data_IF_291054376462
#
_entry.id   IF_291054376462
#
_cell.length_a   1.000
_cell.length_b   1.000
_cell.length_c   1.000
_cell.angle_alpha   90.00
_cell.angle_beta   90.00
_cell.angle_gamma   90.00
#
_symmetry.space_group_name_H-M   'P 1'
#
loop_
_entity.id
_entity.type
_entity.pdbx_description
1 polymer ?
#
# COMPACT_ATOMS: atom_id res chain seq x y z
N UNK A 1 34.51 -105.49 -1.87
CA UNK A 1 33.17 -104.93 -1.70
C UNK A 1 33.77 -103.60 -2.12
N UNK A 2 32.75 -102.40 -3.06
CA UNK A 2 33.18 -101.42 -3.96
C UNK A 2 32.82 -100.10 -2.83
N UNK A 3 33.74 -99.31 -1.97
CA UNK A 3 33.80 -98.07 -1.59
C UNK A 3 33.00 -96.90 -2.54
N UNK A 4 31.67 -96.88 -2.31
CA UNK A 4 31.25 -95.77 -3.39
C UNK A 4 29.95 -95.29 -2.75
N UNK A 5 30.45 -94.46 -1.75
CA UNK A 5 29.12 -93.82 -0.66
C UNK A 5 29.61 -92.29 0.01
N UNK A 6 30.94 -91.92 -0.44
CA UNK A 6 31.90 -90.57 0.40
C UNK A 6 31.35 -89.60 -0.81
N UNK A 7 31.20 -89.95 -2.02
CA UNK A 7 31.32 -88.38 -2.98
C UNK A 7 29.70 -87.81 -2.87
N UNK A 8 29.06 -88.74 -3.03
CA UNK A 8 27.35 -87.84 -3.51
C UNK A 8 26.91 -87.22 -1.68
N UNK A 9 27.32 -87.67 -0.78
CA UNK A 9 26.99 -86.58 0.47
C UNK A 9 27.84 -85.47 0.50
N UNK A 10 29.28 -85.52 -0.12
CA UNK A 10 29.95 -84.23 -0.21
C UNK A 10 29.35 -83.69 -0.92
N UNK A 11 28.73 -84.01 -2.08
CA UNK A 11 27.98 -83.05 -2.90
C UNK A 11 26.80 -82.61 -2.45
N UNK A 12 26.08 -83.17 -1.87
CA UNK A 12 24.79 -82.81 -1.24
C UNK A 12 25.12 -82.12 -0.09
N UNK A 13 26.00 -82.19 0.52
CA UNK A 13 26.36 -81.25 1.84
C UNK A 13 27.03 -79.58 1.37
N UNK A 14 27.69 -80.07 0.03
CA UNK A 14 28.12 -78.46 -0.43
C UNK A 14 26.60 -77.91 -1.43
N UNK A 15 25.52 -78.54 -1.59
CA UNK A 15 24.74 -78.26 -2.36
C UNK A 15 23.78 -77.23 -1.27
N UNK A 16 24.04 -77.91 -0.12
CA UNK A 16 22.82 -77.53 0.81
C UNK A 16 23.34 -76.09 1.57
N UNK A 17 24.86 -75.85 1.34
CA UNK A 17 25.70 -74.70 2.43
C UNK A 17 25.66 -73.43 1.48
N UNK A 18 25.24 -74.11 0.23
CA UNK A 18 25.04 -72.30 -0.75
C UNK A 18 23.33 -71.82 -0.90
N UNK A 19 22.61 -72.87 -0.32
CA UNK A 19 20.83 -72.48 -0.27
C UNK A 19 20.55 -71.55 1.03
N UNK A 20 21.46 -71.29 1.85
CA UNK A 20 21.51 -70.48 3.28
C UNK A 20 22.15 -68.73 3.00
N UNK A 21 22.72 -68.31 1.81
CA UNK A 21 22.63 -67.20 1.33
C UNK A 21 21.64 -66.42 1.08
N UNK A 22 20.50 -66.58 1.96
CA UNK A 22 18.95 -65.82 1.62
C UNK A 22 19.47 -64.55 2.07
N UNK A 23 19.03 -64.13 0.67
CA UNK A 23 19.25 -62.32 0.57
C UNK A 23 19.11 -61.38 2.14
N UNK A 24 20.20 -60.86 2.84
CA UNK A 24 20.68 -59.93 3.31
C UNK A 24 19.46 -58.75 2.63
N UNK A 25 18.48 -58.57 3.35
CA UNK A 25 17.84 -57.03 3.02
C UNK A 25 18.31 -55.96 3.67
N UNK A 26 19.39 -55.60 2.82
CA UNK A 26 19.82 -53.94 3.34
C UNK A 26 18.77 -53.49 3.26
N UNK A 27 18.11 -53.19 4.44
CA UNK A 27 16.89 -52.33 4.75
C UNK A 27 17.79 -51.30 5.02
N UNK A 28 17.88 -50.41 3.56
CA UNK A 28 19.03 -49.03 3.81
C UNK A 28 17.68 -47.89 4.83
N UNK A 29 16.47 -48.09 4.66
CA UNK A 29 15.30 -47.09 5.37
C UNK A 29 16.01 -46.86 6.92
N UNK A 30 16.45 -47.83 7.48
CA UNK A 30 16.92 -48.02 8.96
C UNK A 30 17.60 -46.63 9.09
N UNK A 31 18.38 -46.19 8.17
CA UNK A 31 19.41 -45.11 7.80
C UNK A 31 18.75 -43.79 7.94
N UNK A 32 17.55 -43.72 7.46
CA UNK A 32 17.02 -42.47 7.44
C UNK A 32 16.94 -41.19 8.55
N UNK A 33 17.44 -41.46 9.84
CA UNK A 33 17.16 -40.68 10.54
C UNK A 33 18.64 -40.70 11.22
N UNK A 34 19.62 -41.64 11.04
CA UNK A 34 21.11 -41.21 11.45
C UNK A 34 21.39 -39.80 11.20
N UNK A 35 22.63 -39.47 11.67
CA UNK A 35 23.37 -38.45 11.89
C UNK A 35 23.84 -38.20 10.46
N UNK A 36 24.69 -39.32 10.12
CA UNK A 36 25.72 -39.46 9.14
C UNK A 36 24.87 -39.02 8.17
N UNK A 37 23.89 -39.35 7.48
CA UNK A 37 23.14 -39.38 6.35
C UNK A 37 22.58 -37.55 6.50
N UNK A 38 22.46 -36.83 7.83
CA UNK A 38 21.79 -35.87 7.89
C UNK A 38 22.22 -34.75 6.89
N UNK A 39 21.40 -34.29 6.59
CA UNK A 39 21.44 -32.64 5.54
C UNK A 39 22.09 -31.22 6.68
N UNK A 40 23.25 -31.15 6.63
CA UNK A 40 23.33 -30.17 7.35
C UNK A 40 23.69 -28.80 6.96
N UNK A 41 23.40 -28.36 5.98
CA UNK A 41 23.55 -26.81 5.16
C UNK A 41 21.93 -26.48 4.58
N UNK A 42 21.01 -27.62 4.62
CA UNK A 42 19.84 -27.51 3.99
C UNK A 42 18.68 -25.97 4.54
N UNK A 43 19.50 -26.02 5.69
CA UNK A 43 18.30 -24.58 6.50
C UNK A 43 19.60 -23.21 6.74
N UNK A 44 18.75 -22.02 6.49
CA UNK A 44 19.22 -20.68 7.22
C UNK A 44 18.34 -19.85 7.61
N UNK A 45 18.83 -19.30 8.74
CA UNK A 45 17.90 -18.53 9.92
C UNK A 45 18.18 -17.39 9.03
N UNK A 46 16.79 -16.42 8.96
CA UNK A 46 16.86 -14.92 8.28
C UNK A 46 16.35 -14.21 9.59
N UNK A 47 16.48 -12.96 10.09
CA UNK A 47 15.97 -11.95 10.72
C UNK A 47 14.33 -11.44 10.25
N UNK A 48 13.77 -12.30 9.34
CA UNK A 48 12.98 -11.30 8.60
C UNK A 48 11.41 -11.87 9.11
N UNK A 49 10.24 -11.23 8.86
CA UNK A 49 8.81 -11.75 8.59
C UNK A 49 8.43 -13.41 7.90
N UNK A 50 7.83 -14.15 8.13
CA UNK A 50 7.70 -15.29 7.00
C UNK A 50 6.75 -14.89 5.97
N UNK A 51 5.95 -13.94 5.98
CA UNK A 51 5.30 -13.19 4.35
C UNK A 51 6.37 -13.43 3.74
N UNK A 52 7.42 -12.32 4.28
CA UNK A 52 8.54 -11.82 3.30
C UNK A 52 9.15 -12.63 2.63
N UNK A 53 9.72 -13.41 3.68
CA UNK A 53 10.61 -14.89 3.39
C UNK A 53 9.88 -15.67 2.43
N UNK A 54 8.73 -15.93 2.72
CA UNK A 54 7.87 -17.03 1.93
C UNK A 54 7.94 -15.66 0.21
N UNK A 55 7.74 -14.84 0.15
CA UNK A 55 7.61 -14.01 -0.97
C UNK A 55 9.03 -14.11 -2.42
N UNK A 56 10.18 -13.90 -1.17
CA UNK A 56 10.84 -13.68 -1.45
C UNK A 56 11.78 -15.17 -1.97
N UNK A 57 11.72 -16.28 -1.47
CA UNK A 57 11.94 -17.38 -1.52
C UNK A 57 11.32 -18.03 -3.07
N UNK A 58 10.23 -17.47 -2.82
CA UNK A 58 9.19 -17.61 -4.51
C UNK A 58 9.54 -16.87 -5.61
N UNK A 59 10.18 -16.37 -5.35
CA UNK A 59 11.14 -14.97 -6.27
C UNK A 59 12.52 -16.06 -6.71
N UNK A 60 12.79 -16.05 -5.60
CA UNK A 60 14.29 -16.91 -5.84
C UNK A 60 14.14 -17.78 -7.03
N UNK A 61 13.48 -18.74 -6.61
CA UNK A 61 12.58 -19.83 -7.82
C UNK A 61 12.54 -20.05 -8.93
N UNK A 62 11.90 -18.93 -9.05
CA UNK A 62 11.33 -18.33 -10.36
C UNK A 62 12.53 -17.76 -11.27
N UNK A 63 13.17 -17.25 -10.33
CA UNK A 63 14.47 -16.26 -11.36
C UNK A 63 15.44 -17.32 -11.51
N UNK A 64 15.53 -18.81 -11.00
CA UNK A 64 16.27 -19.69 -11.02
C UNK A 64 15.98 -20.85 -11.80
N UNK A 65 14.59 -20.36 -12.66
CA UNK A 65 14.29 -21.06 -13.69
C UNK A 65 13.23 -22.36 -13.07
N UNK A 66 12.66 -22.27 -12.18
CA UNK A 66 11.82 -23.22 -11.86
C UNK A 66 10.68 -22.85 -11.44
N UNK A 67 9.50 -23.92 -12.02
CA UNK A 67 8.00 -23.55 -12.13
C UNK A 67 7.55 -24.12 -10.59
N UNK A 68 6.61 -23.08 -9.83
CA UNK A 68 5.80 -23.72 -8.82
C UNK A 68 5.15 -24.43 -9.48
N UNK A 69 4.85 -25.52 -8.24
CA UNK A 69 3.74 -26.02 -8.35
C UNK A 69 2.91 -26.29 -7.42
N UNK A 70 3.52 -25.48 -6.35
CA UNK A 70 2.11 -25.48 -5.17
C UNK A 70 3.53 -23.87 -3.77
N UNK A 71 2.02 -23.66 -3.68
CA UNK A 71 2.21 -22.47 -2.69
C UNK A 71 1.12 -21.87 -1.88
N UNK A 72 1.86 -22.55 -0.38
CA UNK A 72 0.90 -22.36 0.24
C UNK A 72 1.48 -21.23 1.72
N UNK A 73 0.85 -20.18 1.65
CA UNK A 73 1.71 -19.52 2.57
C UNK A 73 1.39 -19.37 4.51
N UNK A 74 0.54 -20.50 4.35
CA UNK A 74 -0.27 -20.29 5.81
C UNK A 74 0.78 -21.63 5.90
N UNK A 75 0.68 -22.59 5.20
CA UNK A 75 2.00 -23.71 5.73
C UNK A 75 3.51 -23.10 5.56
N UNK A 76 3.52 -22.40 4.80
CA UNK A 76 5.02 -22.04 4.56
C UNK A 76 5.94 -22.88 3.89
N UNK A 77 5.09 -23.44 2.77
CA UNK A 77 5.04 -24.74 1.74
C UNK A 77 5.09 -24.21 0.68
N UNK A 78 6.52 -24.08 -0.07
CA UNK A 78 6.59 -23.61 -1.91
C UNK A 78 7.25 -25.22 -2.46
N UNK A 79 6.64 -25.80 -3.40
CA UNK A 79 6.75 -26.98 -4.18
C UNK A 79 7.07 -26.75 -5.00
N UNK A 80 8.84 -26.22 -6.18
CA UNK A 80 8.96 -26.25 -7.44
C UNK A 80 9.46 -27.49 -8.30
N UNK A 81 9.39 -27.13 -9.55
CA UNK A 81 10.27 -28.12 -10.35
C UNK A 81 11.15 -27.61 -11.60
N UNK A 82 11.89 -27.75 -11.86
CA UNK A 82 12.98 -27.30 -13.06
C UNK A 82 13.57 -28.70 -13.58
N UNK A 83 13.15 -28.12 -14.82
CA UNK A 83 13.77 -29.69 -15.58
C UNK A 83 15.11 -28.69 -16.47
N UNK A 84 16.07 -29.51 -16.88
CA UNK A 84 16.81 -28.79 -17.18
C UNK A 84 17.62 -30.28 -18.34
N UNK A 85 17.83 -30.08 -19.73
CA UNK A 85 18.56 -31.08 -20.95
C UNK A 85 20.49 -30.62 -20.32
N UNK A 86 19.99 -32.54 -20.41
CA UNK A 86 21.87 -32.11 -20.45
C UNK A 86 22.63 -32.05 -21.59
N UNK A 87 23.44 -31.64 -21.08
CA UNK A 87 24.31 -30.46 -21.50
C UNK A 87 25.20 -31.35 -22.96
N UNK A 88 25.66 -32.44 -22.74
CA UNK A 88 26.19 -33.31 -23.63
C UNK A 88 25.30 -34.25 -24.51
N UNK A 89 23.87 -34.42 -24.01
CA UNK A 89 23.14 -35.48 -24.46
C UNK A 89 21.43 -34.84 -24.29
N UNK A 90 21.19 -34.29 -25.53
CA UNK A 90 19.73 -34.18 -25.66
C UNK A 90 18.54 -34.85 -25.50
N UNK A 91 18.89 -36.55 -25.30
CA UNK A 91 18.07 -37.25 -25.42
C UNK A 91 18.17 -37.33 -23.66
N UNK A 92 18.60 -37.18 -22.74
CA UNK A 92 18.69 -37.10 -21.25
C UNK A 92 18.79 -35.51 -20.95
N UNK A 93 17.33 -35.62 -19.40
CA UNK A 93 17.00 -34.26 -18.92
C UNK A 93 16.92 -34.87 -17.29
N UNK A 94 16.96 -33.90 -16.59
CA UNK A 94 17.34 -33.63 -14.97
C UNK A 94 15.62 -32.55 -14.77
N UNK A 95 14.96 -33.56 -13.91
CA UNK A 95 13.61 -33.24 -13.63
C UNK A 95 14.11 -33.25 -11.99
N UNK A 96 14.37 -31.67 -11.44
CA UNK A 96 14.29 -31.76 -9.57
C UNK A 96 13.07 -31.11 -9.21
N UNK A 97 12.82 -31.92 -8.41
CA UNK A 97 11.77 -31.70 -7.44
C UNK A 97 12.67 -30.77 -6.00
N UNK A 98 12.29 -29.48 -6.27
CA UNK A 98 12.70 -28.71 -5.00
C UNK A 98 11.43 -28.14 -3.88
N UNK A 99 11.51 -28.60 -2.16
CA UNK A 99 10.51 -28.22 -1.42
C UNK A 99 11.03 -27.12 -0.43
N UNK A 100 10.40 -25.93 -0.58
CA UNK A 100 11.18 -24.91 0.85
C UNK A 100 10.01 -25.19 1.96
N UNK A 101 10.61 -24.83 3.07
CA UNK A 101 9.91 -24.77 4.17
C UNK A 101 10.32 -23.82 4.66
N UNK A 102 9.38 -22.56 5.48
CA UNK A 102 9.66 -21.35 5.56
C UNK A 102 9.10 -21.39 7.22
N UNK A 103 9.32 -21.42 8.23
CA UNK A 103 8.46 -21.43 9.51
C UNK A 103 9.58 -20.34 10.59
N UNK A 104 8.64 -20.30 11.71
CA UNK A 104 8.92 -19.10 12.49
C UNK A 104 8.95 -19.65 14.07
N UNK A 105 9.11 -19.52 15.26
CA UNK A 105 9.30 -20.04 16.21
C UNK A 105 8.88 -18.37 16.73
N UNK A 106 8.50 -18.20 18.28
CA UNK A 106 7.70 -17.14 18.80
C UNK A 106 9.21 -16.29 19.06
N UNK A 107 9.28 -15.49 19.15
CA UNK A 107 10.81 -15.05 19.50
C UNK A 107 12.30 -15.52 19.02
N UNK A 108 11.97 -15.67 17.67
CA UNK A 108 13.30 -16.46 17.00
C UNK A 108 13.23 -16.13 15.92
N UNK A 109 14.49 -16.12 15.00
CA UNK A 109 14.45 -15.77 13.65
C UNK A 109 13.51 -17.08 12.64
N UNK A 110 13.11 -16.43 11.69
CA UNK A 110 12.54 -17.53 10.71
C UNK A 110 13.47 -18.37 10.23
N UNK A 111 13.42 -19.67 10.22
CA UNK A 111 14.09 -20.69 9.26
C UNK A 111 13.91 -20.75 8.04
N UNK A 112 14.69 -20.96 6.85
CA UNK A 112 13.84 -21.66 6.06
C UNK A 112 14.74 -22.94 5.54
N UNK A 113 14.10 -24.04 5.50
CA UNK A 113 14.60 -25.45 4.88
C UNK A 113 14.39 -25.82 3.52
N UNK A 114 15.32 -26.46 3.28
CA UNK A 114 15.53 -26.90 1.16
C UNK A 114 15.44 -28.27 1.52
N UNK A 115 14.35 -28.68 0.59
CA UNK A 115 14.81 -30.93 0.45
C UNK A 115 14.28 -30.54 -0.96
N UNK A 116 15.81 -31.33 -1.36
CA UNK A 116 15.54 -31.56 -3.19
C UNK A 116 15.41 -33.32 -3.55
N UNK A 117 14.87 -33.21 -4.53
CA UNK A 117 15.01 -34.59 -5.17
C UNK A 117 15.49 -34.68 -6.53
N UNK A 118 15.93 -35.52 -7.63
CA UNK A 118 16.50 -35.57 -8.77
C UNK A 118 15.87 -36.98 -9.25
N UNK A 119 15.40 -36.71 -10.59
CA UNK A 119 14.95 -37.86 -11.46
C UNK A 119 15.81 -37.19 -12.79
N UNK A 120 16.40 -38.18 -13.12
CA UNK A 120 16.73 -38.49 -14.49
C UNK A 120 16.32 -39.30 -15.29
N UNK A 121 15.89 -38.33 -17.02
CA UNK A 121 15.07 -38.83 -17.51
C UNK A 121 15.54 -38.83 -18.71
N UNK A 122 15.42 -40.33 -19.39
CA UNK A 122 16.07 -40.14 -20.85
C UNK A 122 14.26 -40.44 -22.03
N UNK A 123 14.70 -39.92 -22.88
CA UNK A 123 13.65 -39.45 -24.03
C UNK A 123 14.41 -40.56 -25.25
N UNK A 124 13.47 -41.45 -25.52
CA UNK A 124 14.12 -42.18 -26.66
C UNK A 124 13.26 -42.25 -27.43
N UNK A 125 13.29 -41.62 -28.96
CA UNK A 125 12.61 -41.81 -30.01
C UNK A 125 13.30 -43.32 -30.91
N UNK A 126 11.82 -43.97 -30.54
CA UNK A 126 11.81 -45.23 -31.38
C UNK A 126 11.35 -45.10 -33.05
N UNK A 127 11.29 -45.73 -33.84
CA UNK A 127 10.70 -45.85 -35.28
C UNK A 127 9.52 -46.92 -35.47
N UNK A 128 8.46 -46.90 -35.63
CA UNK A 128 7.58 -48.23 -35.75
C UNK A 128 8.04 -48.14 -37.79
N UNK A 129 7.72 -49.32 -38.19
CA UNK A 129 8.53 -49.61 -39.88
C UNK A 129 7.16 -50.28 -40.44
N UNK A 130 7.06 -49.98 -41.26
CA UNK A 130 6.94 -51.31 -42.21
C UNK A 130 7.12 -52.39 -42.74
N UNK A 131 7.09 -53.47 -42.50
CA UNK A 131 7.76 -54.51 -43.10
C UNK A 131 7.08 -54.97 -44.19
N UNK A 132 8.13 -54.87 -45.49
CA UNK A 132 7.46 -55.93 -46.26
C UNK A 132 8.31 -57.49 -46.22
N UNK A 133 7.12 -58.32 -46.77
CA UNK A 133 7.22 -59.62 -46.25
C UNK A 133 7.18 -60.26 -44.92
N UNK A 134 6.66 -59.42 -43.76
CA UNK A 134 6.90 -59.12 -42.63
C UNK A 134 8.20 -59.49 -42.12
N UNK A 135 9.71 -59.63 -43.00
CA UNK A 135 10.67 -59.27 -42.36
C UNK A 135 11.50 -58.45 -42.74
N UNK A 136 11.30 -57.60 -43.45
CA UNK A 136 12.14 -56.43 -44.23
C UNK A 136 11.56 -55.33 -43.02
N UNK A 137 12.61 -54.55 -42.72
CA UNK A 137 11.47 -53.03 -42.33
C UNK A 137 12.24 -51.90 -43.79
N UNK A 138 11.13 -51.35 -44.05
CA UNK A 138 11.36 -50.69 -45.44
C UNK A 138 11.05 -49.36 -45.38
N UNK A 139 10.22 -49.27 -44.75
CA UNK A 139 10.34 -47.42 -44.07
C UNK A 139 10.02 -47.42 -42.86
N UNK A 140 9.78 -46.25 -42.05
CA UNK A 140 9.20 -45.72 -41.13
C UNK A 140 7.86 -45.68 -41.19
N UNK A 141 6.96 -45.97 -40.85
CA UNK A 141 5.51 -45.46 -40.86
C UNK A 141 5.14 -44.64 -39.55
N UNK A 142 5.82 -44.47 -38.14
CA UNK A 142 5.83 -43.78 -37.45
C UNK A 142 6.60 -43.34 -36.31
N UNK A 143 6.89 -42.60 -35.49
CA UNK A 143 7.65 -42.64 -34.32
C UNK A 143 6.87 -42.32 -33.35
N UNK A 144 7.27 -43.51 -31.92
CA UNK A 144 6.75 -43.20 -30.52
C UNK A 144 7.84 -42.42 -30.03
N UNK A 145 7.47 -41.99 -29.05
CA UNK A 145 8.59 -41.10 -27.89
C UNK A 145 8.43 -42.16 -26.32
N UNK A 146 9.20 -42.15 -25.67
CA UNK A 146 9.16 -42.94 -24.74
C UNK A 146 10.03 -42.02 -23.54
N UNK A 147 9.52 -41.71 -22.48
CA UNK A 147 10.54 -41.60 -21.43
C UNK A 147 10.43 -42.49 -20.65
N UNK A 148 11.83 -42.92 -19.88
CA UNK A 148 12.29 -43.44 -19.08
C UNK A 148 13.13 -42.79 -17.91
N UNK A 149 12.59 -43.47 -16.51
CA UNK A 149 13.34 -42.65 -15.54
C UNK A 149 14.53 -43.47 -15.28
N UNK A 150 16.03 -43.05 -15.63
CA UNK A 150 17.20 -44.09 -15.43
C UNK A 150 17.84 -44.01 -14.16
N UNK A 151 17.49 -42.98 -13.49
CA UNK A 151 17.93 -42.39 -12.05
C UNK A 151 17.05 -41.93 -11.00
N UNK A 152 17.28 -42.12 -9.84
CA UNK A 152 15.94 -41.14 -8.98
C UNK A 152 16.70 -41.24 -7.73
N UNK A 153 16.65 -39.77 -6.97
CA UNK A 153 17.40 -40.09 -5.69
C UNK A 153 17.33 -38.59 -4.91
N UNK A 154 17.92 -38.36 -3.51
CA UNK A 154 17.44 -37.09 -2.83
C UNK A 154 18.78 -36.41 -3.23
N UNK A 155 18.98 -34.79 -3.56
CA UNK A 155 20.06 -34.46 -3.77
C UNK A 155 20.98 -34.02 -2.22
N UNK A 156 21.69 -34.52 -2.18
CA UNK A 156 22.63 -35.07 -1.14
C UNK A 156 23.92 -33.98 -1.42
N UNK A 157 24.21 -33.42 -2.03
CA UNK A 157 25.01 -32.17 -2.37
C UNK A 157 25.40 -31.04 -1.79
N UNK A 158 26.08 -30.46 -0.48
CA UNK A 158 25.92 -29.39 0.04
C UNK A 158 26.02 -28.22 -1.10
N UNK A 159 27.13 -28.21 -2.10
CA UNK A 159 26.85 -26.92 -2.63
C UNK A 159 25.97 -26.45 -3.56
N UNK A 160 24.76 -27.65 -3.91
CA UNK A 160 23.20 -27.11 -4.14
C UNK A 160 22.77 -26.16 -3.42
N UNK A 161 22.49 -26.91 -2.03
CA UNK A 161 22.07 -25.98 -0.90
C UNK A 161 22.89 -24.51 -0.63
N UNK A 162 24.16 -25.07 -0.41
CA UNK A 162 24.82 -22.94 -0.69
C UNK A 162 24.72 -22.29 -1.36
N UNK A 163 24.62 -23.18 -2.63
CA UNK A 163 23.91 -21.89 -3.82
C UNK A 163 22.41 -21.66 -3.74
N UNK A 164 21.73 -22.34 -3.43
CA UNK A 164 20.07 -21.47 -3.58
C UNK A 164 20.09 -20.37 -1.77
N UNK A 165 21.16 -20.82 -0.63
CA UNK A 165 21.12 -19.89 0.64
C UNK A 165 21.50 -18.64 -0.03
N UNK A 166 22.69 -18.60 -1.30
CA UNK A 166 24.21 -17.45 -0.90
C UNK A 166 22.97 -16.49 -1.93
N UNK A 167 22.37 -17.30 -2.91
CA UNK A 167 21.06 -16.67 -4.24
C UNK A 167 20.14 -15.68 -2.99
N UNK A 168 19.60 -16.65 -2.06
CA UNK A 168 18.55 -15.89 -1.20
C UNK A 168 19.14 -14.86 -0.27
N UNK A 169 20.41 -14.86 0.49
CA UNK A 169 20.77 -13.58 1.19
C UNK A 169 20.53 -12.95 0.24
N UNK A 170 21.62 -12.96 -1.13
CA UNK A 170 21.52 -11.78 -2.15
C UNK A 170 19.94 -11.29 -2.24
N UNK A 171 18.67 -11.79 -2.75
CA UNK A 171 17.81 -11.46 -2.37
C UNK A 171 17.05 -10.66 -1.43
N UNK A 172 17.08 -11.24 -0.30
CA UNK A 172 16.78 -10.59 0.91
C UNK A 172 17.42 -9.28 1.36
N UNK A 173 19.27 -9.18 0.92
CA UNK A 173 19.75 -7.83 0.79
C UNK A 173 19.16 -6.82 -0.13
N UNK A 174 18.42 -7.16 -1.34
CA UNK A 174 17.74 -6.35 -2.55
C UNK A 174 16.64 -5.96 -1.69
N UNK A 175 15.75 -7.14 -0.94
CA UNK A 175 14.59 -6.77 -0.93
C UNK A 175 14.11 -5.65 0.34
N UNK A 176 15.49 -5.86 1.41
CA UNK A 176 15.70 -4.50 2.26
C UNK A 176 15.90 -3.53 2.14
N UNK A 177 16.89 -3.15 0.72
CA UNK A 177 16.90 -1.32 0.20
C UNK A 177 15.56 -1.36 -0.40
N UNK A 178 15.33 -2.34 -1.34
CA UNK A 178 13.70 -1.53 -1.70
C UNK A 178 12.96 -1.51 -1.38
N UNK A 179 12.35 -1.97 0.15
CA UNK A 179 11.35 -1.57 0.92
C UNK A 179 12.05 -0.53 1.51
N UNK A 180 13.00 -0.24 1.80
CA UNK A 180 14.03 1.02 2.45
C UNK A 180 14.00 2.78 1.59
N UNK A 181 14.30 1.71 0.46
CA UNK A 181 13.73 3.13 -1.00
C UNK A 181 12.51 3.34 -0.92
N UNK A 182 11.46 2.58 -0.54
CA UNK A 182 9.99 2.47 -0.83
C UNK A 182 9.32 3.79 0.12
N UNK A 183 9.71 3.23 1.41
CA UNK A 183 9.57 4.01 2.67
C UNK A 183 9.99 5.48 2.68
N UNK A 184 11.40 5.57 2.10
CA UNK A 184 11.59 6.68 2.21
C UNK A 184 10.64 7.85 1.16
N UNK A 185 10.34 7.45 -0.10
CA UNK A 185 9.74 8.07 -1.44
C UNK A 185 8.27 8.43 -0.60
N UNK A 186 7.78 7.72 0.22
CA UNK A 186 6.19 7.52 0.90
C UNK A 186 6.32 8.74 2.02
N UNK A 187 7.45 8.77 3.08
CA UNK A 187 7.25 9.44 3.96
C UNK A 187 7.87 11.14 3.35
N UNK A 188 9.16 11.61 2.19
CA UNK A 188 9.01 12.62 1.45
C UNK A 188 7.69 13.29 0.66
N UNK A 189 6.62 12.41 0.16
CA UNK A 189 5.79 12.34 -0.85
C UNK A 189 4.34 12.95 0.94
N UNK A 190 4.58 12.52 1.90
CA UNK A 190 3.58 12.87 3.21
C UNK A 190 4.54 14.30 3.69
N UNK A 191 5.51 14.50 3.32
CA UNK A 191 5.61 15.36 3.96
C UNK A 191 5.32 16.79 3.08
N UNK A 192 5.69 16.32 1.66
CA UNK A 192 5.57 17.34 1.06
C UNK A 192 4.20 17.88 0.81
N UNK A 193 2.95 16.62 1.30
CA UNK A 193 1.68 17.03 1.25
C UNK A 193 0.99 17.76 2.32
N UNK A 194 1.70 17.30 3.26
CA UNK A 194 1.33 18.23 4.52
C UNK A 194 1.69 19.69 4.78
N UNK A 195 2.67 20.44 4.09
CA UNK A 195 3.47 21.78 3.78
C UNK A 195 2.63 21.99 2.63
N UNK A 196 1.95 21.13 2.25
CA UNK A 196 0.56 21.84 0.50
C UNK A 196 -0.39 22.09 1.67
N UNK A 197 -1.03 21.34 2.26
CA UNK A 197 -2.42 21.35 3.36
C UNK A 197 -1.18 22.80 4.67
N UNK A 198 -0.60 22.61 5.20
CA UNK A 198 -0.30 24.05 5.80
C UNK A 198 -0.64 25.33 5.05
N UNK A 199 0.07 25.17 3.62
CA UNK A 199 0.20 26.51 3.04
C UNK A 199 -0.62 26.91 2.49
N UNK A 200 -1.99 26.11 2.18
CA UNK A 200 -3.30 26.25 2.10
C UNK A 200 -4.27 26.98 3.02
N UNK A 201 -3.97 26.36 4.22
CA UNK A 201 -5.03 26.79 5.29
C UNK A 201 -4.85 28.38 5.64
N UNK A 202 -3.08 28.29 5.68
CA UNK A 202 -2.62 29.78 6.03
C UNK A 202 -3.36 30.78 4.87
N UNK A 203 -3.37 30.26 4.09
CA UNK A 203 -3.97 31.45 3.06
C UNK A 203 -5.40 31.75 3.20
N UNK A 204 -6.30 30.32 3.20
CA UNK A 204 -7.58 30.70 3.89
C UNK A 204 -7.84 31.28 5.12
N UNK A 205 -7.34 31.51 6.14
CA UNK A 205 -7.09 31.89 7.26
C UNK A 205 -6.73 33.02 7.09
N UNK A 206 -5.79 33.78 6.02
CA UNK A 206 -5.29 34.56 5.69
C UNK A 206 -6.17 35.79 5.03
N UNK A 207 -7.50 35.07 4.12
CA UNK A 207 -8.19 35.98 3.00
C UNK A 207 -9.08 35.76 3.85
N UNK A 208 -9.71 35.11 4.69
CA UNK A 208 -10.98 34.86 6.00
C UNK A 208 -10.78 36.33 6.75
N UNK A 209 -9.23 36.60 7.40
CA UNK A 209 -9.22 37.60 7.99
C UNK A 209 -9.19 39.34 7.44
N UNK A 210 -9.02 38.99 6.04
CA UNK A 210 -8.73 40.48 5.04
C UNK A 210 -10.48 40.50 4.85
N UNK A 211 -11.18 39.71 4.86
CA UNK A 211 -12.81 39.83 4.58
C UNK A 211 -13.37 40.24 5.46
N UNK A 212 -13.28 39.70 6.70
CA UNK A 212 -13.58 40.04 8.16
C UNK A 212 -13.35 41.68 8.50
N UNK A 213 -11.72 41.95 8.16
CA UNK A 213 -11.08 43.24 8.24
C UNK A 213 -12.20 44.35 7.41
N UNK A 214 -12.35 44.31 6.29
CA UNK A 214 -13.08 44.67 4.95
C UNK A 214 -14.80 44.92 5.73
N UNK A 215 -15.40 43.68 6.27
CA UNK A 215 -16.25 43.94 6.64
C UNK A 215 -16.67 44.95 7.67
N UNK A 216 -15.37 44.51 9.19
CA UNK A 216 -15.95 46.06 10.19
C UNK A 216 -15.20 47.03 9.25
N UNK A 217 -14.78 47.02 8.86
CA UNK A 217 -14.59 48.56 8.16
C UNK A 217 -15.81 48.86 7.65
N UNK A 218 -16.60 48.94 6.66
CA UNK A 218 -17.43 49.15 6.35
C UNK A 218 -18.80 49.42 7.04
N UNK A 219 -18.72 48.60 8.01
CA UNK A 219 -19.82 48.54 9.38
C UNK A 219 -19.16 49.85 9.81
N UNK A 220 -18.42 50.00 10.46
CA UNK A 220 -17.82 51.74 10.86
C UNK A 220 -17.75 52.79 10.07
N UNK A 221 -17.65 52.79 8.85
CA UNK A 221 -17.96 53.81 7.99
C UNK A 221 -19.49 54.06 7.86
N UNK A 222 -20.39 53.17 7.83
CA UNK A 222 -21.78 53.25 7.89
C UNK A 222 -22.12 54.30 9.22
N UNK A 223 -21.55 53.24 10.71
CA UNK A 223 -22.53 54.04 11.55
C UNK A 223 -21.81 55.62 11.44
N UNK A 224 -20.30 55.96 10.97
CA UNK A 224 -19.93 57.17 11.66
C UNK A 224 -20.94 58.47 10.38
N UNK A 225 -21.03 57.89 9.35
CA UNK A 225 -22.01 58.62 8.57
C UNK A 225 -23.43 58.85 8.99
N UNK A 226 -24.14 57.66 9.48
CA UNK A 226 -25.45 57.51 10.58
C UNK A 226 -25.38 58.54 11.78
N UNK A 227 -24.45 58.73 11.96
CA UNK A 227 -24.23 59.39 13.28
C UNK A 227 -23.78 60.86 13.11
N UNK A 228 -22.99 61.33 11.60
CA UNK A 228 -23.22 62.71 10.98
C UNK A 228 -24.44 62.88 10.96
N UNK A 229 -25.16 62.91 10.00
CA UNK A 229 -26.36 62.61 9.47
C UNK A 229 -27.45 62.92 10.52
N UNK A 230 -27.49 62.14 11.57
CA UNK A 230 -27.84 62.53 12.91
C UNK A 230 -27.71 63.96 13.17
N UNK A 231 -26.38 64.08 14.06
CA UNK A 231 -26.07 65.85 13.88
C UNK A 231 -26.43 66.72 13.16
N UNK A 232 -26.56 66.26 11.61
CA UNK A 232 -27.12 67.24 10.93
C UNK A 232 -28.16 67.81 10.77
N UNK A 233 -29.37 66.52 10.88
CA UNK A 233 -30.69 66.74 10.88
C UNK A 233 -31.13 67.75 12.18
N UNK A 234 -30.40 67.46 13.38
CA UNK A 234 -30.28 68.29 14.92
C UNK A 234 -30.22 69.53 14.62
N UNK A 235 -29.34 69.86 14.10
CA UNK A 235 -28.52 71.28 13.67
C UNK A 235 -29.85 72.04 12.90
N UNK A 236 -30.03 71.17 12.02
CA UNK A 236 -31.13 72.29 10.85
C UNK A 236 -32.36 72.02 11.45
N UNK A 237 -32.69 71.60 12.65
CA UNK A 237 -33.95 71.25 13.04
C UNK A 237 -33.79 72.59 14.33
N UNK A 238 -32.80 72.52 14.83
CA UNK A 238 -32.42 73.62 16.07
C UNK A 238 -32.51 74.77 15.20
N UNK A 239 -31.76 75.31 13.84
CA UNK A 239 -31.87 76.50 13.34
C UNK A 239 -33.58 77.22 13.06
N UNK A 240 -34.43 76.08 12.52
CA UNK A 240 -35.18 76.77 12.14
C UNK A 240 -36.36 76.98 13.50
N UNK A 241 -36.28 75.96 14.46
CA UNK A 241 -36.68 76.63 15.68
C UNK A 241 -36.76 77.72 16.34
N UNK A 242 -35.24 77.84 16.02
CA UNK A 242 -34.36 79.71 16.83
C UNK A 242 -34.62 80.52 15.56
N UNK A 243 -35.24 80.43 13.64
CA UNK A 243 -35.81 81.62 13.27
C UNK A 243 -37.40 81.06 13.40
N UNK A 244 -37.99 80.77 13.39
CA UNK A 244 -39.28 80.42 14.06
C UNK A 244 -39.77 81.43 14.96
N UNK A 245 -38.79 81.51 16.29
CA UNK A 245 -38.78 82.14 17.19
C UNK A 245 -38.86 83.30 17.19
N UNK A 246 -37.71 83.87 16.36
CA UNK A 246 -37.57 85.23 15.70
C UNK A 246 -38.64 85.46 14.75
N UNK A 247 -39.06 85.27 13.92
CA UNK A 247 -40.82 85.58 13.61
C UNK A 247 -41.61 86.04 14.21
N UNK A 248 -41.86 84.99 15.07
CA UNK A 248 -43.34 84.84 16.19
C UNK A 248 -42.67 85.97 17.24
N UNK A 249 -41.79 86.84 17.76
CA UNK A 249 -41.34 87.76 18.07
C UNK A 249 -41.44 88.56 17.63
N UNK A 250 -40.81 89.16 16.34
CA UNK A 250 -41.27 90.32 15.11
C UNK A 250 -43.06 90.54 15.03
N UNK A 251 -43.77 89.31 14.97
CA UNK A 251 -45.21 89.61 14.86
C UNK A 251 -45.41 90.04 16.09
N UNK A 252 -44.89 89.65 17.12
CA UNK A 252 -45.56 89.76 18.43
C UNK A 252 -45.47 92.09 18.74
N UNK A 253 -43.99 92.58 17.98
CA UNK A 253 -43.55 93.62 18.25
C UNK A 253 -44.23 94.08 17.60
N UNK A 254 -44.72 93.31 16.06
CA UNK A 254 -45.53 94.28 15.12
C UNK A 254 -47.27 94.55 15.70
N UNK A 255 -47.58 93.95 16.25
CA UNK A 255 -48.97 93.76 16.86
C UNK A 255 -48.91 94.83 18.16
N UNK A 256 -47.92 94.80 19.42
CA UNK A 256 -47.78 95.96 20.01
C UNK A 256 -48.15 97.01 19.41
N UNK A 257 -46.90 97.24 18.69
CA UNK A 257 -47.37 98.48 17.84
C UNK A 257 -48.07 99.19 16.85
N UNK A 258 -49.47 98.10 16.66
CA UNK A 258 -50.58 98.67 15.92
C UNK A 258 -51.45 98.49 17.14
N UNK A 259 -51.81 98.25 18.51
CA UNK A 259 -52.25 98.53 19.54
C UNK A 259 -52.19 99.67 20.12
N UNK A 260 -50.69 100.51 20.31
CA UNK A 260 -50.30 101.57 20.72
C UNK A 260 -51.04 102.49 19.56
N UNK A 261 -50.46 102.33 18.60
CA UNK A 261 -51.64 103.25 16.83
C UNK A 261 -52.98 103.25 17.17
N UNK A 262 -53.79 102.23 17.54
CA UNK A 262 -55.16 102.14 17.96
C UNK A 262 -55.40 103.20 19.35
N UNK A 263 -54.86 102.81 20.73
CA UNK A 263 -54.62 103.88 21.61
C UNK A 263 -54.64 105.17 21.42
N UNK A 264 -53.93 105.72 19.91
CA UNK A 264 -53.86 107.12 20.12
C UNK A 264 -55.05 107.49 19.28
N UNK A 265 -55.50 106.30 18.39
CA UNK A 265 -56.44 106.90 17.44
C UNK A 265 -57.90 107.04 18.45
N UNK A 266 -57.59 106.28 19.55
CA UNK A 266 -58.87 106.22 20.11
C UNK A 266 -59.05 107.61 21.24
N UNK A 267 -57.97 108.02 21.66
CA UNK A 267 -57.42 109.28 22.37
C UNK A 267 -57.78 110.26 21.60
N UNK A 268 -57.61 110.45 20.65
CA UNK A 268 -58.22 112.00 19.69
C UNK A 268 -59.75 111.62 19.32
N UNK A 269 -60.08 110.64 19.25
CA UNK A 269 -62.03 110.52 19.45
C UNK A 269 -62.72 110.95 20.53
N UNK A 270 -61.76 110.92 21.71
CA UNK A 270 -62.58 111.53 23.31
C UNK A 270 -61.96 113.14 23.23
N UNK A 271 -61.23 113.17 22.87
CA UNK A 271 -60.79 114.78 22.45
C UNK A 271 -61.66 115.48 21.71
N UNK A 272 -61.81 115.02 20.81
CA UNK A 272 -63.21 115.58 19.87
C UNK A 272 -64.05 115.63 20.56
N UNK A 273 -64.92 114.66 21.22
CA UNK A 273 -66.13 114.22 22.12
C UNK A 273 -66.49 115.57 23.41
N UNK A 274 -64.99 115.83 23.70
CA UNK A 274 -64.84 116.63 24.79
C UNK A 274 -64.74 118.35 24.19
N UNK A 275 -64.35 118.72 23.12
CA UNK A 275 -64.38 120.04 22.25
C UNK A 275 -65.54 120.43 21.73
N UNK A 276 -67.03 119.62 21.29
CA UNK A 276 -68.10 119.90 21.62
C UNK A 276 -68.42 119.95 22.76
N UNK A 277 -68.01 120.55 24.07
CA UNK A 277 -68.71 121.73 24.99
C UNK A 277 -69.17 122.48 24.11
N UNK A 278 -70.08 123.67 24.72
CA UNK A 278 -69.70 124.78 24.78
C UNK A 278 -69.93 125.63 23.50
N UNK A 279 -70.60 125.77 22.71
CA UNK A 279 -71.23 126.06 21.72
C UNK A 279 -72.66 126.08 21.44
N UNK A 280 -73.64 127.24 21.99
CA UNK A 280 -74.74 127.50 21.88
C UNK A 280 -75.46 126.71 23.12
N UNK A 281 -75.32 126.79 24.38
CA UNK A 281 -75.95 128.80 24.85
C UNK A 281 -76.17 129.70 24.08
#
# INVERSE_FOLDING_TARGET
MKKTGSKIFQVLLFAAIMALTGCASHQDYTKAFDNEHSLTQNHCAFPHSTDALFTIVKQTFIKQGFTIENSDSKSGVIKAVRIMEDKEDSDVSYNIHASADISSIAGAETNVYLSASQQTILHRKTYTWWHLLWLIPIFPTGAEYHTLVIREGNITDPVFYTDFFNNLKVAVAKHEMAVKEAAKKAAEKAEAERIAAEKAAKIKAEAERVEAEKAAKIKAAAEAKAASEKANADKIAAEKAAAEKLEAEKKAAAEAARIEEEKAAKASKAVKKKKKQTAKN
#
